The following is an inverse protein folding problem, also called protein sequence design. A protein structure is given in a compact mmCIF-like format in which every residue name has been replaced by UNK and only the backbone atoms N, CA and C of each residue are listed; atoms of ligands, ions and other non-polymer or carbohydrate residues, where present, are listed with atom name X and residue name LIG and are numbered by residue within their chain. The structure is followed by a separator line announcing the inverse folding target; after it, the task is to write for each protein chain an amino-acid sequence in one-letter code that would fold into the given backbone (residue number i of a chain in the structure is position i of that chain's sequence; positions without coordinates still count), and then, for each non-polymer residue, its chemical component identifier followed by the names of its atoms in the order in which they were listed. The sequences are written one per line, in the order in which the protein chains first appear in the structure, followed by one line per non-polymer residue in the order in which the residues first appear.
data_IF_179080240160
#
_entry.id   IF_179080240160
#
_cell.length_a   1.000
_cell.length_b   1.000
_cell.length_c   1.000
_cell.angle_alpha   90.00
_cell.angle_beta   90.00
_cell.angle_gamma   90.00
#
_symmetry.space_group_name_H-M   'P 1'
#
loop_
_entity.id
_entity.type
_entity.pdbx_description
1 polymer ?
#
# COMPACT_ATOMS: atom_id res chain seq x y z
N UNK A 1 0.70 14.67 -14.70
CA UNK A 1 0.19 15.08 -13.63
C UNK A 1 0.71 15.59 -12.85
N UNK A 2 0.70 16.99 -12.11
CA UNK A 2 1.58 17.61 -10.82
C UNK A 2 1.48 17.29 -9.70
N UNK A 3 2.58 16.79 -9.54
CA UNK A 3 3.35 16.14 -8.10
C UNK A 3 2.10 14.66 -7.75
N UNK A 4 2.56 14.60 -6.33
CA UNK A 4 2.14 13.36 -6.05
C UNK A 4 0.99 13.60 -4.79
N UNK A 5 -0.12 12.72 -5.10
CA UNK A 5 -1.59 13.17 -4.65
C UNK A 5 -2.35 11.97 -4.36
N UNK A 6 -3.22 11.94 -3.96
CA UNK A 6 -4.55 11.14 -4.00
C UNK A 6 -4.86 10.77 -4.69
N UNK A 7 -4.96 9.77 -5.26
CA UNK A 7 -5.91 9.74 -6.53
C UNK A 7 -7.33 8.55 -6.07
N UNK A 8 -8.42 9.09 -6.62
CA UNK A 8 -9.45 8.08 -6.44
C UNK A 8 -9.80 7.08 -7.48
N UNK A 9 -10.41 5.81 -7.27
CA UNK A 9 -10.55 4.63 -8.10
C UNK A 9 -11.80 4.31 -7.81
N UNK A 10 -13.07 4.26 -8.75
CA UNK A 10 -14.48 3.71 -8.52
C UNK A 10 -14.58 2.26 -8.49
N UNK A 11 -14.26 1.18 -7.49
CA UNK A 11 -14.06 0.02 -8.05
C UNK A 11 -15.40 -1.45 -6.55
N UNK A 12 -15.40 -2.19 -6.52
CA UNK A 12 -15.56 -3.05 -5.61
C UNK A 12 -15.00 -3.39 -5.01
N UNK A 13 -15.25 -3.59 -3.63
CA UNK A 13 -14.22 -4.35 -2.81
C UNK A 13 -14.67 -5.77 -2.20
N UNK A 14 -13.82 -6.58 -3.06
CA UNK A 14 -13.66 -8.40 -2.80
C UNK A 14 -12.77 -8.72 -2.06
N UNK A 15 -13.37 -10.02 -0.73
CA UNK A 15 -12.88 -10.69 0.29
C UNK A 15 -13.10 -11.85 0.18
N UNK A 16 -12.68 -12.78 -0.14
CA UNK A 16 -12.89 -14.19 0.49
C UNK A 16 -14.44 -14.91 -0.05
N UNK A 17 -14.71 -14.22 -1.25
CA UNK A 17 -15.42 -14.66 -1.78
C UNK A 17 -17.35 -13.79 -1.35
N UNK A 18 -16.74 -12.79 -0.61
CA UNK A 18 -18.00 -11.72 -0.66
C UNK A 18 -17.30 -10.33 -1.28
N UNK A 19 -18.00 -9.42 -1.80
CA UNK A 19 -18.12 -8.34 -2.81
C UNK A 19 -18.82 -6.99 -1.76
N UNK A 20 -18.65 -5.72 -1.69
CA UNK A 20 -19.34 -4.42 -1.54
C UNK A 20 -20.23 -4.27 -2.32
N UNK A 21 -21.79 -4.17 -1.66
CA UNK A 21 -22.67 -4.09 -2.58
C UNK A 21 -23.08 -3.09 -3.62
N UNK A 22 -22.09 -1.94 -3.87
CA UNK A 22 -22.15 -0.80 -4.70
C UNK A 22 -20.38 -0.89 -4.64
N UNK A 23 -19.81 0.00 -5.93
CA UNK A 23 -18.86 0.20 -6.26
C UNK A 23 -18.22 1.61 -4.89
N UNK A 24 -17.21 1.22 -4.52
CA UNK A 24 -16.40 2.61 -3.20
C UNK A 24 -15.68 3.50 -3.76
N UNK A 25 -15.39 4.25 -3.87
CA UNK A 25 -14.19 5.08 -3.51
C UNK A 25 -12.87 4.60 -2.78
N UNK A 26 -12.20 3.96 -3.49
CA UNK A 26 -11.17 3.85 -3.14
C UNK A 26 -10.01 4.25 -3.78
N UNK A 27 -9.12 5.20 -2.72
CA UNK A 27 -7.99 5.88 -2.62
C UNK A 27 -6.61 5.17 -2.60
N UNK A 28 -5.68 6.12 -3.30
CA UNK A 28 -4.16 5.73 -3.46
C UNK A 28 -3.41 7.06 -3.82
N UNK A 29 -2.25 6.39 -3.39
CA UNK A 29 -0.95 8.06 -3.59
C UNK A 29 -1.00 7.29 -5.13
N UNK A 30 -0.74 8.30 -6.26
CA UNK A 30 -0.23 7.98 -7.44
C UNK A 30 0.38 9.97 -7.99
N UNK A 31 1.84 9.81 -8.57
CA UNK A 31 1.81 11.07 -8.81
C UNK A 31 3.83 11.36 -9.01
N UNK A 32 3.65 12.49 -9.66
CA UNK A 32 5.50 12.37 -10.22
C UNK A 32 6.07 13.58 -8.74
N UNK A 33 7.41 12.78 -8.15
CA UNK A 33 8.04 13.21 -7.26
C UNK A 33 10.04 13.22 -7.76
N UNK A 34 10.36 14.00 -7.25
CA UNK A 34 11.41 14.62 -7.72
C UNK A 34 12.78 13.72 -7.05
N UNK A 35 13.57 13.04 -8.38
CA UNK A 35 14.18 11.88 -8.18
C UNK A 35 15.61 12.65 -8.92
N UNK A 36 16.69 12.40 -8.68
CA UNK A 36 18.07 13.05 -9.15
C UNK A 36 19.12 11.62 -9.27
N UNK A 37 20.02 11.72 -10.18
CA UNK A 37 21.37 11.12 -9.97
C UNK A 37 22.45 11.77 -10.54
N UNK A 38 23.54 11.95 -10.54
CA UNK A 38 24.63 12.53 -11.31
C UNK A 38 25.56 12.40 -11.98
N UNK A 39 26.38 11.67 -12.89
CA UNK A 39 27.52 11.10 -13.09
C UNK A 39 28.87 12.30 -12.98
N UNK A 40 28.71 12.98 -12.62
CA UNK A 40 29.91 14.23 -12.65
C UNK A 40 30.47 13.74 -10.97
N UNK A 41 29.38 13.29 -10.06
CA UNK A 41 29.70 12.84 -8.52
C UNK A 41 28.73 11.15 -8.72
N UNK A 42 29.96 10.56 -8.40
CA UNK A 42 29.31 9.23 -9.14
C UNK A 42 28.72 8.75 -7.47
N UNK A 43 27.79 7.70 -7.35
CA UNK A 43 27.39 7.82 -6.05
C UNK A 43 26.26 8.83 -5.01
N UNK A 44 26.72 9.61 -5.60
CA UNK A 44 25.69 10.90 -5.49
C UNK A 44 23.57 10.88 -6.52
N UNK A 45 23.00 9.96 -5.74
CA UNK A 45 21.53 9.99 -5.83
C UNK A 45 20.63 9.86 -4.95
N UNK A 46 19.78 10.25 -5.25
CA UNK A 46 18.48 10.91 -4.19
C UNK A 46 17.04 10.18 -5.18
N UNK A 47 16.59 9.59 -4.39
CA UNK A 47 15.27 8.66 -4.64
C UNK A 47 14.32 9.39 -3.99
N UNK A 48 13.07 9.35 -4.24
CA UNK A 48 11.88 10.05 -4.06
C UNK A 48 10.28 9.59 -4.50
N UNK A 49 9.54 8.80 -3.77
CA UNK A 49 8.67 8.27 -3.95
C UNK A 49 6.73 9.02 -3.44
N UNK A 50 6.00 8.75 -4.10
CA UNK A 50 5.04 9.12 -3.79
C UNK A 50 3.91 8.23 -2.59
N UNK A 51 3.89 8.81 -1.45
CA UNK A 51 3.78 7.38 -0.17
C UNK A 51 2.82 8.77 0.46
N UNK A 52 1.88 7.47 1.33
CA UNK A 52 1.09 7.34 2.10
C UNK A 52 1.51 8.53 3.37
N UNK A 53 1.01 9.29 4.09
CA UNK A 53 1.13 9.96 4.89
C UNK A 53 0.24 10.23 6.03
N UNK A 54 -0.91 10.13 5.56
CA UNK A 54 -2.26 9.89 6.47
C UNK A 54 -3.21 8.77 5.73
N UNK A 55 -3.70 7.90 6.52
CA UNK A 55 -4.76 7.30 6.69
C UNK A 55 -5.31 7.02 7.60
N UNK A 56 -7.03 6.54 7.37
CA UNK A 56 -7.92 5.97 8.40
C UNK A 56 -8.29 4.98 8.28
N UNK A 57 -8.80 3.81 9.01
CA UNK A 57 -9.18 2.89 8.58
C UNK A 57 -10.88 3.13 8.41
N UNK A 58 -11.78 2.46 7.25
CA UNK A 58 -13.04 2.35 6.89
C UNK A 58 -13.55 0.76 6.97
N UNK A 59 -14.80 1.09 7.44
CA UNK A 59 -15.42 -0.47 7.68
C UNK A 59 -16.79 -0.11 6.39
N UNK A 60 -16.70 -1.54 5.82
CA UNK A 60 -17.92 -1.47 4.53
C UNK A 60 -18.48 -3.03 4.98
N UNK A 61 -19.61 -3.26 4.78
CA UNK A 61 -20.48 -4.43 4.49
C UNK A 61 -20.39 -5.56 3.28
N UNK A 62 -19.64 -6.25 3.16
CA UNK A 62 -19.71 -7.34 2.23
C UNK A 62 -20.53 -8.41 2.41
N UNK A 63 -21.08 -8.52 1.22
CA UNK A 63 -22.50 -9.30 1.21
C UNK A 63 -21.44 -10.91 0.38
N UNK A 64 -21.57 -11.42 0.94
CA UNK A 64 -20.90 -13.10 0.88
C UNK A 64 -22.28 -14.09 -0.02
N UNK A 65 -21.40 -14.82 -0.95
CA UNK A 65 -21.96 -15.86 -2.01
C UNK A 65 -23.25 -16.68 -1.04
N UNK A 66 -22.84 -17.12 0.30
CA UNK A 66 -23.22 -18.05 1.40
C UNK A 66 -24.91 -16.83 1.48
N UNK A 67 -24.63 -15.99 1.47
CA UNK A 67 -25.66 -15.29 2.02
C UNK A 67 -25.88 -14.31 3.19
N UNK A 68 -24.69 -14.67 3.81
CA UNK A 68 -23.82 -13.71 4.85
C UNK A 68 -23.46 -12.79 4.48
N UNK A 69 -23.07 -11.57 5.44
CA UNK A 69 -22.93 -10.04 4.90
C UNK A 69 -21.88 -9.93 6.82
N UNK A 70 -20.70 -9.66 6.03
CA UNK A 70 -19.35 -9.37 6.73
C UNK A 70 -19.03 -7.93 7.13
N UNK A 71 -18.64 -7.31 8.09
CA UNK A 71 -17.94 -6.30 8.32
C UNK A 71 -16.79 -6.35 7.33
N UNK A 72 -15.88 -5.67 6.68
CA UNK A 72 -14.57 -5.44 6.43
C UNK A 72 -14.19 -4.14 6.96
N UNK A 73 -13.13 -4.06 7.28
CA UNK A 73 -12.17 -2.88 7.33
C UNK A 73 -11.25 -2.44 6.32
N UNK A 74 -10.93 -1.79 5.76
CA UNK A 74 -9.89 -1.20 4.62
C UNK A 74 -9.19 0.05 5.37
N UNK A 75 -8.14 0.44 4.19
CA UNK A 75 -7.47 1.50 4.85
C UNK A 75 -7.82 2.73 3.68
N UNK A 76 -8.09 3.95 3.72
CA UNK A 76 -8.81 4.70 3.06
C UNK A 76 -7.50 5.83 3.22
N UNK A 77 -6.77 6.10 2.05
CA UNK A 77 -5.63 7.25 1.99
C UNK A 77 -6.33 8.68 1.96
N UNK A 78 -5.83 9.42 2.88
CA UNK A 78 -6.18 10.51 3.12
C UNK A 78 -5.27 11.70 2.26
N UNK A 79 -3.85 11.92 3.05
CA UNK A 79 -2.50 12.50 2.43
C UNK A 79 -1.78 11.46 1.91
N UNK A 80 -1.07 12.31 0.49
CA UNK A 80 0.27 11.69 0.18
C UNK A 80 1.18 12.65 0.34
N UNK A 81 2.39 12.39 0.07
CA UNK A 81 3.43 12.94 0.07
C UNK A 81 4.59 12.43 -0.39
N UNK A 82 5.83 13.17 -1.27
CA UNK A 82 6.70 12.80 -1.50
C UNK A 82 7.77 12.86 -0.62
N UNK A 83 8.28 11.27 -0.20
CA UNK A 83 9.37 10.62 0.45
C UNK A 83 10.35 10.40 0.47
N UNK A 84 11.77 10.64 0.44
CA UNK A 84 12.83 10.32 -0.20
C UNK A 84 13.06 8.78 0.41
N UNK A 85 13.15 7.89 -0.25
CA UNK A 85 13.54 6.38 -0.14
C UNK A 85 14.90 6.21 -0.75
N UNK A 86 15.38 4.47 -0.54
CA UNK A 86 16.20 4.18 -1.01
C UNK A 86 16.00 3.41 -2.60
N UNK A 87 16.19 3.69 -3.68
CA UNK A 87 16.07 3.20 -5.36
C UNK A 87 16.66 1.26 -4.66
N UNK A 88 17.75 0.93 -3.92
CA UNK A 88 18.35 0.00 -3.92
C UNK A 88 18.01 -0.56 -3.43
N UNK A 89 17.22 -0.53 -2.10
CA UNK A 89 16.41 -1.86 -1.28
C UNK A 89 14.92 -2.06 -1.94
N UNK A 90 14.92 -3.64 -1.63
CA UNK A 90 13.43 -3.84 -1.84
C UNK A 90 12.88 -3.13 -0.55
N UNK A 91 11.03 -2.27 -1.28
CA UNK A 91 10.55 -1.81 -0.12
C UNK A 91 10.47 -2.85 0.71
N UNK A 92 9.92 -2.27 2.16
CA UNK A 92 9.08 -3.10 2.71
C UNK A 92 7.91 -2.79 2.72
N UNK A 93 7.16 -3.51 1.55
CA UNK A 93 5.44 -3.08 2.00
C UNK A 93 5.17 -3.63 2.98
N UNK A 94 4.32 -2.71 3.65
CA UNK A 94 3.57 -3.36 4.67
C UNK A 94 2.65 -4.78 4.91
N UNK A 95 3.61 -5.98 4.80
CA UNK A 95 3.10 -7.63 5.05
C UNK A 95 2.39 -7.13 6.49
N UNK A 96 0.74 -6.86 6.29
CA UNK A 96 0.08 -7.05 8.13
C UNK A 96 0.40 -8.38 7.72
N UNK A 97 0.95 -9.42 9.01
CA UNK A 97 0.77 -10.65 9.39
C UNK A 97 1.14 -11.60 8.47
N UNK A 98 1.89 -12.35 8.88
CA UNK A 98 2.05 -13.25 9.98
C UNK A 98 3.25 -13.67 11.29
N UNK A 99 3.00 -13.25 12.32
CA UNK A 99 3.83 -14.09 13.59
C UNK A 99 3.29 -14.80 13.63
N UNK A 100 4.01 -15.91 12.81
CA UNK A 100 4.45 -17.53 13.85
C UNK A 100 6.06 -17.54 13.93
N UNK A 101 6.07 -17.48 14.96
CA UNK A 101 7.17 -18.61 15.92
C UNK A 101 7.34 -19.73 15.47
N UNK A 102 8.10 -20.62 14.61
CA UNK A 102 8.87 -21.92 14.76
C UNK A 102 10.40 -21.96 14.46
N UNK A 103 11.24 -21.91 15.43
CA UNK A 103 12.23 -23.16 15.46
C UNK A 103 12.31 -24.34 14.25
N UNK A 104 13.77 -23.89 14.13
CA UNK A 104 14.26 -25.37 14.28
C UNK A 104 15.74 -25.20 13.48
N UNK A 105 17.03 -25.38 14.15
CA UNK A 105 17.82 -25.41 14.73
C UNK A 105 17.99 -27.14 13.80
N UNK A 106 19.30 -26.91 13.03
CA UNK A 106 19.89 -28.02 12.22
C UNK A 106 21.25 -27.30 11.48
N UNK A 107 22.30 -27.80 11.58
CA UNK A 107 23.11 -29.15 12.61
C UNK A 107 23.74 -29.37 10.86
N UNK A 108 24.82 -29.04 10.95
CA UNK A 108 26.53 -29.16 10.41
C UNK A 108 25.96 -29.51 8.67
N UNK A 109 27.67 -29.79 8.00
CA UNK A 109 28.28 -30.29 8.65
C UNK A 109 29.64 -29.24 8.69
#
# INVERSE_FOLDING_TARGET
MKGCQVQTVLDYINHNDCQSEKRMDLTFCGGDCASFSRYTEPGLSSCTCCQVTRASNRTVNLSCINGDVVAYAYIHVEECACSRTNCHKAGVGHTLIEDSQRKRSLGLP
#
